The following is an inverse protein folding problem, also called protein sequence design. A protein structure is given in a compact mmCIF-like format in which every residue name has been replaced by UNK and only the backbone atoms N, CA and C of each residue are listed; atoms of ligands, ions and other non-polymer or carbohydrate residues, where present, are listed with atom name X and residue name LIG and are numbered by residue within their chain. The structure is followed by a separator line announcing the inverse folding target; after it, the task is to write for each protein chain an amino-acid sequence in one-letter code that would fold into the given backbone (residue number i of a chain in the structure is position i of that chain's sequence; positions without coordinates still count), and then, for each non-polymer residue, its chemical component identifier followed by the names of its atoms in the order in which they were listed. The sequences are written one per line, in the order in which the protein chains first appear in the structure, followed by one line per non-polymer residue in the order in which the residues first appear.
data_IF_540016462901
#
_entry.id   IF_540016462901
#
_cell.length_a   1.000
_cell.length_b   1.000
_cell.length_c   1.000
_cell.angle_alpha   90.00
_cell.angle_beta   90.00
_cell.angle_gamma   90.00
#
_symmetry.space_group_name_H-M   'P 1'
#
loop_
_entity.id
_entity.type
_entity.pdbx_description
1 polymer ?
#
# COMPACT_ATOMS: atom_id res chain seq x y z
N UNK A 1 53.27 1.98 -30.84
CA UNK A 1 51.90 2.08 -30.46
C UNK A 1 50.82 2.74 -30.50
N UNK A 2 49.65 1.83 -30.83
CA UNK A 2 48.64 2.37 -30.95
C UNK A 2 47.89 4.20 -30.92
N UNK A 3 47.29 4.75 -32.20
CA UNK A 3 46.11 4.40 -32.64
C UNK A 3 44.87 5.38 -32.16
N UNK A 4 44.52 6.12 -33.57
CA UNK A 4 43.35 6.91 -33.99
C UNK A 4 41.88 5.97 -32.86
N UNK A 5 40.45 7.19 -32.83
CA UNK A 5 39.99 8.25 -33.85
C UNK A 5 38.66 8.17 -33.26
N UNK A 6 38.42 9.50 -33.51
CA UNK A 6 37.27 10.21 -33.53
C UNK A 6 36.08 9.28 -33.14
N UNK A 7 34.84 10.19 -32.55
CA UNK A 7 33.54 10.15 -32.52
C UNK A 7 32.95 9.25 -33.66
N UNK A 8 32.00 8.17 -32.69
CA UNK A 8 30.88 7.68 -34.08
C UNK A 8 29.77 7.48 -32.53
N UNK A 9 28.69 8.32 -32.85
CA UNK A 9 27.34 8.06 -32.62
C UNK A 9 26.82 6.23 -32.16
N UNK A 10 26.01 6.20 -31.40
CA UNK A 10 25.45 4.49 -31.29
C UNK A 10 24.19 5.23 -30.31
N UNK A 11 23.09 5.13 -31.63
CA UNK A 11 21.81 5.00 -31.51
C UNK A 11 21.33 4.58 -30.50
N UNK A 12 20.26 4.87 -29.60
CA UNK A 12 19.21 4.48 -29.09
C UNK A 12 18.99 3.15 -29.49
N UNK A 13 18.55 2.30 -29.54
CA UNK A 13 18.07 1.18 -30.00
C UNK A 13 16.93 0.57 -29.03
N UNK A 14 15.74 1.71 -29.20
CA UNK A 14 14.62 0.62 -28.95
C UNK A 14 14.57 -0.54 -29.06
N UNK A 15 14.50 -1.48 -28.05
CA UNK A 15 14.56 -2.77 -28.13
C UNK A 15 13.54 -3.29 -27.50
N UNK A 16 12.32 -3.24 -28.11
CA UNK A 16 10.75 -3.84 -27.86
C UNK A 16 11.23 -5.32 -27.41
N UNK A 17 10.71 -5.40 -25.99
CA UNK A 17 10.89 -6.70 -25.92
C UNK A 17 9.46 -6.84 -24.90
N UNK A 18 8.86 -7.17 -24.75
CA UNK A 18 7.50 -7.36 -24.31
C UNK A 18 7.95 -8.34 -22.50
N UNK A 19 7.87 -6.69 -22.35
CA UNK A 19 7.38 -7.92 -20.51
C UNK A 19 6.21 -7.52 -19.99
N UNK A 20 5.63 -7.93 -20.58
CA UNK A 20 3.95 -7.92 -19.86
C UNK A 20 4.21 -8.48 -18.30
N UNK A 21 4.57 -7.63 -17.29
CA UNK A 21 4.97 -7.33 -15.74
C UNK A 21 4.87 -5.85 -15.29
N UNK A 22 3.33 -6.03 -14.95
CA UNK A 22 2.79 -5.35 -14.16
C UNK A 22 3.82 -4.69 -12.90
N UNK A 23 4.34 -3.42 -13.23
CA UNK A 23 5.16 -2.91 -12.05
C UNK A 23 4.11 -2.65 -11.01
N UNK A 24 4.30 -3.78 -9.71
CA UNK A 24 3.18 -3.38 -8.72
C UNK A 24 4.50 -2.24 -8.05
N UNK A 25 3.81 -1.08 -8.10
CA UNK A 25 4.35 0.26 -7.19
C UNK A 25 4.05 -0.51 -5.66
N UNK A 26 4.62 0.20 -4.72
CA UNK A 26 4.90 -0.10 -3.86
C UNK A 26 3.55 -0.07 -2.70
N UNK A 27 3.23 -1.03 -2.24
CA UNK A 27 1.13 -1.03 -1.46
C UNK A 27 0.72 0.63 -0.93
N UNK A 28 2.38 1.38 -0.77
CA UNK A 28 1.59 2.58 0.18
C UNK A 28 1.47 3.35 -0.98
N UNK A 29 2.29 3.31 -2.47
CA UNK A 29 1.98 4.72 -3.09
C UNK A 29 0.14 4.07 -4.56
N UNK A 30 -0.20 2.82 -3.94
CA UNK A 30 -0.95 2.45 -4.77
C UNK A 30 -2.30 3.14 -4.07
N UNK A 31 -2.41 3.52 -3.06
CA UNK A 31 -3.82 4.37 -2.50
C UNK A 31 -3.53 5.68 -3.30
N UNK A 32 -2.97 6.56 -3.36
CA UNK A 32 -2.93 8.06 -3.84
C UNK A 32 -3.64 7.56 -5.63
N UNK A 33 -3.62 6.55 -6.17
CA UNK A 33 -4.50 6.84 -7.11
C UNK A 33 -5.25 5.73 -7.37
N UNK A 34 -6.20 5.12 -6.66
CA UNK A 34 -6.73 4.64 -6.44
C UNK A 34 -8.67 5.30 -6.95
N UNK A 35 -8.81 5.46 -8.75
CA UNK A 35 -9.84 6.73 -9.01
C UNK A 35 -11.28 6.13 -9.03
N UNK A 36 -11.04 4.33 -7.92
CA UNK A 36 -12.72 3.88 -7.88
C UNK A 36 -12.33 3.23 -6.50
N UNK A 37 -13.50 2.96 -6.21
CA UNK A 37 -14.37 2.17 -5.05
C UNK A 37 -13.74 0.36 -5.00
N UNK A 38 -14.02 0.32 -3.78
CA UNK A 38 -13.31 -1.71 -3.82
C UNK A 38 -14.60 -2.50 -3.65
N UNK A 39 -15.85 -1.93 -3.24
CA UNK A 39 -17.41 -2.62 -3.33
C UNK A 39 -17.82 -2.53 -4.48
N UNK A 40 -17.05 -2.77 -5.46
CA UNK A 40 -17.59 -2.68 -7.17
C UNK A 40 -18.49 -4.60 -7.61
N UNK A 41 -18.91 -5.01 -6.36
CA UNK A 41 -19.23 -6.33 -6.74
C UNK A 41 -18.40 -7.45 -6.93
N UNK A 42 -17.33 -7.74 -7.44
CA UNK A 42 -16.33 -8.36 -7.09
C UNK A 42 -16.47 -9.29 -5.77
N UNK A 43 -15.96 -10.98 -5.77
CA UNK A 43 -16.36 -11.46 -4.96
C UNK A 43 -15.99 -13.25 -4.75
N UNK A 44 -17.00 -13.96 -4.25
CA UNK A 44 -16.59 -14.93 -4.75
C UNK A 44 -16.84 -15.79 -6.52
N UNK A 45 -16.28 -16.68 -7.01
CA UNK A 45 -16.23 -17.02 -8.20
C UNK A 45 -15.55 -15.34 -9.30
N UNK A 46 -15.30 -14.79 -9.07
CA UNK A 46 -14.79 -13.56 -9.94
C UNK A 46 -13.29 -14.01 -9.95
N UNK A 47 -12.70 -13.61 -11.32
CA UNK A 47 -11.56 -13.73 -12.10
C UNK A 47 -10.40 -12.41 -11.07
N UNK A 48 -10.62 -12.11 -10.09
CA UNK A 48 -10.25 -11.36 -9.25
C UNK A 48 -9.63 -12.04 -7.58
N UNK A 49 -8.28 -12.04 -7.26
CA UNK A 49 -8.04 -12.86 -5.70
C UNK A 49 -9.00 -12.64 -5.02
N UNK A 50 -9.13 -12.93 -3.99
CA UNK A 50 -9.86 -12.59 -2.82
C UNK A 50 -9.14 -12.18 -2.18
N UNK A 51 -9.52 -10.25 -1.87
CA UNK A 51 -8.97 -9.19 -0.75
C UNK A 51 -9.90 -9.00 -0.13
N UNK A 52 -9.59 -7.91 1.03
CA UNK A 52 -10.20 -7.36 1.78
C UNK A 52 -9.97 -6.44 1.10
N UNK A 53 -11.61 -6.08 1.07
CA UNK A 53 -12.27 -4.95 0.47
C UNK A 53 -12.58 -3.79 1.71
N UNK A 54 -12.61 -2.70 0.83
CA UNK A 54 -12.45 -1.39 1.72
C UNK A 54 -14.38 -0.78 1.51
N UNK A 55 -14.77 0.03 2.77
CA UNK A 55 -16.58 0.37 2.25
C UNK A 55 -15.91 2.04 2.19
N UNK A 56 -14.58 2.29 1.75
CA UNK A 56 -14.25 3.60 1.35
C UNK A 56 -14.78 4.24 -0.22
N UNK A 57 -15.54 5.88 -0.08
CA UNK A 57 -15.60 6.09 -1.50
C UNK A 57 -14.49 6.36 -2.57
N UNK A 58 -14.75 6.31 -3.34
CA UNK A 58 -13.73 7.28 -4.56
C UNK A 58 -13.10 8.84 -3.86
N UNK A 59 -11.64 8.70 -3.53
CA UNK A 59 -11.41 9.93 -2.76
C UNK A 59 -11.70 10.02 -1.39
N UNK A 60 -11.87 9.30 -0.74
CA UNK A 60 -12.50 9.48 0.56
C UNK A 60 -11.33 10.49 1.30
N UNK A 61 -12.09 11.27 2.06
CA UNK A 61 -10.99 12.20 2.95
C UNK A 61 -10.68 11.69 3.94
N UNK A 62 -11.28 10.64 4.94
CA UNK A 62 -11.68 10.10 6.19
C UNK A 62 -10.07 9.68 6.47
N UNK A 63 -9.65 10.09 8.08
CA UNK A 63 -8.51 9.47 8.46
C UNK A 63 -8.55 8.99 9.49
N UNK A 64 -8.14 7.75 10.22
CA UNK A 64 -8.00 7.70 11.63
C UNK A 64 -6.23 7.58 12.04
N UNK A 65 -6.29 8.08 13.30
CA UNK A 65 -4.91 8.03 14.26
C UNK A 65 -4.62 6.89 14.74
N UNK A 66 -3.97 6.16 14.55
CA UNK A 66 -3.84 4.43 14.76
C UNK A 66 -2.40 4.40 16.18
N UNK A 67 -2.99 3.98 17.23
CA UNK A 67 -1.59 3.37 17.97
C UNK A 67 -1.14 1.90 18.23
N UNK A 68 -0.46 1.39 18.13
CA UNK A 68 -0.01 -0.36 17.92
C UNK A 68 1.18 -0.61 17.95
N UNK A 69 1.29 -1.46 18.78
CA UNK A 69 2.15 -2.04 18.80
C UNK A 69 2.39 -3.40 17.90
N UNK A 70 3.53 -4.12 17.30
CA UNK A 70 3.70 -4.99 16.39
C UNK A 70 5.28 -5.29 16.16
N UNK A 71 5.47 -6.71 16.93
CA UNK A 71 6.42 -7.22 17.34
C UNK A 71 7.03 -8.19 16.17
N UNK A 72 8.43 -8.16 15.84
CA UNK A 72 9.21 -8.81 14.55
C UNK A 72 9.17 -10.23 15.06
N UNK A 73 8.69 -11.44 14.59
CA UNK A 73 8.88 -12.71 15.02
C UNK A 73 10.06 -13.03 14.12
N UNK A 74 9.98 -12.60 12.98
CA UNK A 74 11.21 -13.20 12.33
C UNK A 74 12.77 -12.64 12.27
N UNK A 75 13.06 -12.16 13.43
CA UNK A 75 14.04 -11.12 13.90
C UNK A 75 14.83 -12.31 14.32
N UNK A 76 14.67 -13.36 14.95
CA UNK A 76 15.82 -14.11 15.66
C UNK A 76 16.46 -14.99 14.41
N UNK A 77 15.89 -14.75 13.33
CA UNK A 77 16.47 -15.56 11.84
C UNK A 77 17.17 -14.52 11.21
N UNK A 78 16.63 -13.59 10.81
CA UNK A 78 16.72 -12.83 9.79
C UNK A 78 18.51 -12.35 10.40
N UNK A 79 18.90 -12.10 11.34
CA UNK A 79 20.14 -10.64 11.67
C UNK A 79 19.91 -9.38 11.53
N UNK A 80 18.36 -9.05 11.45
CA UNK A 80 18.19 -7.77 11.04
C UNK A 80 18.24 -6.87 12.32
N UNK A 81 18.59 -5.60 12.15
CA UNK A 81 18.73 -4.60 13.17
C UNK A 81 17.40 -4.63 13.93
N UNK A 82 17.14 -3.76 15.18
CA UNK A 82 15.93 -3.76 16.15
C UNK A 82 15.46 -2.62 15.66
N UNK A 83 14.18 -2.41 15.22
CA UNK A 83 13.16 -1.17 14.79
C UNK A 83 12.45 -1.11 15.65
N UNK A 84 11.64 -0.02 15.51
CA UNK A 84 10.61 0.92 16.63
C UNK A 84 9.02 -0.06 15.91
N UNK A 85 8.81 -1.06 17.31
CA UNK A 85 7.96 -1.28 17.20
C UNK A 85 6.03 -1.11 17.39
N UNK A 86 6.62 -0.11 18.25
CA UNK A 86 5.52 1.23 18.98
C UNK A 86 5.04 2.32 17.96
N UNK A 87 4.15 2.43 17.12
CA UNK A 87 4.16 3.16 15.61
C UNK A 87 2.94 3.84 16.41
N UNK A 88 2.68 5.26 16.24
CA UNK A 88 1.46 6.36 15.86
C UNK A 88 1.59 6.69 14.93
N UNK A 89 0.02 6.36 13.80
CA UNK A 89 0.11 6.75 12.28
C UNK A 89 -0.79 7.40 12.12
N UNK A 90 -1.22 8.33 11.07
CA UNK A 90 -2.55 8.84 10.52
C UNK A 90 -2.41 7.82 9.12
N UNK A 91 -3.84 7.02 9.35
CA UNK A 91 -4.09 5.92 8.06
C UNK A 91 -5.23 6.52 7.18
N UNK A 92 -5.47 6.24 6.10
CA UNK A 92 -6.78 6.65 5.67
C UNK A 92 -7.46 5.43 5.89
N UNK A 93 -8.86 6.15 5.87
CA UNK A 93 -10.05 5.30 5.96
C UNK A 93 -10.24 4.26 4.99
N UNK A 94 -9.93 4.20 3.90
CA UNK A 94 -9.75 3.65 2.47
C UNK A 94 -8.76 1.84 2.97
N UNK A 95 -7.75 2.59 3.11
CA UNK A 95 -6.56 1.08 4.31
C UNK A 95 -6.87 0.97 5.33
N UNK A 96 -7.61 1.26 6.04
CA UNK A 96 -7.59 1.01 7.69
C UNK A 96 -7.89 -0.55 7.59
N UNK A 97 -8.95 -1.00 7.17
CA UNK A 97 -9.53 -2.13 7.30
C UNK A 97 -8.28 -3.13 7.12
N UNK A 98 -7.49 -3.16 6.03
CA UNK A 98 -6.90 -3.97 5.43
C UNK A 98 -5.44 -3.88 6.25
N UNK A 99 -5.27 -2.85 7.01
CA UNK A 99 -4.56 -2.59 7.65
C UNK A 99 -4.42 -3.38 9.81
N UNK A 100 -5.29 -2.73 9.71
CA UNK A 100 -6.35 -3.63 10.89
C UNK A 100 -5.89 -5.07 10.96
N UNK A 101 -6.45 -5.89 9.86
CA UNK A 101 -6.49 -7.08 9.77
C UNK A 101 -5.03 -7.71 9.47
N UNK A 102 -4.05 -6.96 9.41
CA UNK A 102 -2.60 -7.15 8.99
C UNK A 102 -2.19 -7.46 10.21
N UNK A 103 -2.45 -5.86 11.15
CA UNK A 103 -1.46 -5.95 12.51
C UNK A 103 -2.19 -7.12 13.18
N UNK A 104 -3.58 -7.67 13.33
CA UNK A 104 -3.80 -8.73 13.86
C UNK A 104 -3.72 -10.11 13.57
N UNK A 105 -3.43 -9.89 12.02
CA UNK A 105 -2.36 -11.42 11.99
C UNK A 105 -0.80 -11.65 11.75
N UNK A 106 -0.28 -10.93 11.82
CA UNK A 106 0.96 -10.47 12.64
C UNK A 106 1.27 -10.29 14.03
N UNK A 107 -0.01 -11.09 14.85
CA UNK A 107 0.64 -10.80 16.22
C UNK A 107 0.87 -9.41 16.93
N UNK A 108 0.51 -8.17 16.05
CA UNK A 108 0.04 -7.13 16.75
C UNK A 108 -1.05 -6.85 17.61
N UNK A 109 -0.59 -5.91 18.55
CA UNK A 109 -2.17 -5.22 19.54
C UNK A 109 -2.83 -3.81 19.07
N UNK A 110 -3.41 -3.29 18.74
CA UNK A 110 -3.93 -2.12 18.96
C UNK A 110 -4.43 -1.08 19.78
N UNK A 111 -3.67 -0.67 21.05
CA UNK A 111 -3.60 0.17 21.64
C UNK A 111 -5.17 1.21 21.89
N UNK A 112 -5.06 2.05 20.45
CA UNK A 112 -6.11 3.22 20.38
C UNK A 112 -6.44 3.22 19.01
N UNK A 113 -7.75 3.97 18.38
CA UNK A 113 -7.90 4.25 17.48
C UNK A 113 -8.82 5.49 17.92
N UNK A 114 -8.74 6.07 16.57
CA UNK A 114 -9.46 7.66 17.17
C UNK A 114 -9.70 8.10 15.37
N UNK A 115 -10.76 8.61 14.92
CA UNK A 115 -10.89 9.20 13.52
C UNK A 115 -10.47 10.83 14.01
N UNK A 116 -9.12 11.13 13.37
CA UNK A 116 -8.41 12.16 13.24
C UNK A 116 -9.23 13.41 11.91
N UNK A 117 -9.75 12.62 11.25
CA UNK A 117 -10.68 13.53 9.97
C UNK A 117 -11.58 12.46 9.58
N UNK A 118 -13.24 13.35 9.23
CA UNK A 118 -13.99 13.24 9.03
C UNK A 118 -15.18 13.24 9.74
N UNK A 119 -16.54 12.71 9.40
CA UNK A 119 -17.72 13.14 10.47
C UNK A 119 -17.84 11.73 10.51
N UNK A 120 -18.84 11.06 11.80
CA UNK A 120 -19.46 9.77 11.78
C UNK A 120 -20.84 10.12 11.30
N UNK A 121 -21.05 8.96 10.68
CA UNK A 121 -22.42 8.61 10.36
C UNK A 121 -23.26 9.80 9.38
N UNK A 122 -22.04 10.30 8.48
CA UNK A 122 -22.29 11.15 7.36
C UNK A 122 -22.98 10.35 5.99
N UNK A 123 -24.07 10.54 5.43
CA UNK A 123 -24.19 10.03 4.30
C UNK A 123 -23.70 10.59 3.11
N UNK A 124 -23.18 11.85 2.92
CA UNK A 124 -22.63 12.13 1.66
C UNK A 124 -21.78 13.24 1.76
N UNK A 125 -20.84 13.26 1.39
CA UNK A 125 -19.39 14.22 1.61
C UNK A 125 -18.42 13.83 2.12
N UNK A 126 -18.19 12.55 2.17
CA UNK A 126 -16.89 11.90 2.22
C UNK A 126 -15.71 11.61 1.02
N UNK A 127 -15.49 12.43 -0.02
CA UNK A 127 -14.94 12.90 -0.85
C UNK A 127 -14.27 14.43 -0.52
#
# INVERSE_FOLDING_TARGET
MFVQTSFLGTSLKTCSKCAAGGARLPSSVQSLLMTGYDMDGSGSGNLNPRRIKSSGVSNDRRMFKVTFVLPSESRVYSGRELQNVATTKMVPFTSWYREQQRIMKMGGRITKVELASGTPQRNVGNT
#
